data_IF_255256231267
#
_entry.id   IF_255256231267
#
_cell.length_a   1.000
_cell.length_b   1.000
_cell.length_c   1.000
_cell.angle_alpha   90.00
_cell.angle_beta   90.00
_cell.angle_gamma   90.00
#
_symmetry.space_group_name_H-M   'P 1'
#
loop_
_entity.id
_entity.type
_entity.pdbx_description
1 polymer ?
#
# COMPACT_ATOMS: atom_id res chain seq x y z
N UNK A 1 -8.04 25.31 -25.48
CA UNK A 1 -6.71 24.31 -25.80
C UNK A 1 -6.98 22.99 -24.80
N UNK A 2 -6.84 22.01 -25.15
CA UNK A 2 -7.42 21.14 -24.03
C UNK A 2 -5.61 20.67 -23.54
N UNK A 3 -5.75 20.55 -22.36
CA UNK A 3 -4.64 20.85 -20.97
C UNK A 3 -4.65 19.15 -21.24
N UNK A 4 -3.19 18.49 -21.44
CA UNK A 4 -2.78 17.61 -21.21
C UNK A 4 -2.82 16.89 -19.85
N UNK A 5 -3.60 15.82 -19.30
CA UNK A 5 -3.63 15.19 -18.32
C UNK A 5 -2.41 14.33 -18.29
N UNK A 6 -1.83 14.44 -17.00
CA UNK A 6 -0.86 13.24 -17.03
C UNK A 6 -1.22 11.81 -16.38
N UNK A 7 -1.00 11.03 -17.10
CA UNK A 7 -1.40 9.89 -16.38
C UNK A 7 -0.45 8.99 -16.27
N UNK A 8 -0.71 8.49 -14.42
CA UNK A 8 0.30 7.70 -14.14
C UNK A 8 0.37 6.95 -13.73
N UNK A 9 0.97 5.32 -14.01
CA UNK A 9 0.79 4.30 -13.57
C UNK A 9 1.99 4.04 -12.09
N UNK A 10 1.36 3.89 -10.74
CA UNK A 10 2.11 4.10 -9.99
C UNK A 10 2.28 2.55 -9.84
N UNK A 11 3.78 2.18 -9.98
CA UNK A 11 4.32 0.66 -9.69
C UNK A 11 4.23 0.04 -7.96
N UNK A 12 3.84 -0.29 -7.52
CA UNK A 12 3.96 -0.87 -6.15
C UNK A 12 5.07 -1.63 -6.16
N UNK A 13 6.09 -1.32 -4.97
CA UNK A 13 7.19 -2.23 -4.91
C UNK A 13 6.71 -3.21 -3.78
N UNK A 14 7.93 -4.66 -4.38
CA UNK A 14 7.42 -5.74 -3.26
C UNK A 14 7.94 -5.22 -2.10
N UNK A 15 7.21 -5.30 -0.81
CA UNK A 15 7.68 -4.98 0.64
C UNK A 15 7.79 -6.03 1.52
N UNK A 16 9.17 -6.42 1.95
CA UNK A 16 9.73 -7.69 2.77
C UNK A 16 9.91 -6.97 3.99
N UNK A 17 8.62 -6.95 5.07
CA UNK A 17 8.74 -6.26 6.23
C UNK A 17 8.54 -6.91 7.93
N UNK A 18 9.46 -7.34 8.09
CA UNK A 18 9.55 -8.05 9.48
C UNK A 18 9.06 -7.06 10.47
N UNK A 19 7.82 -7.83 11.03
CA UNK A 19 7.49 -6.97 12.36
C UNK A 19 7.28 -7.60 13.00
N UNK A 20 7.98 -7.23 14.61
CA UNK A 20 8.38 -7.88 15.79
C UNK A 20 7.09 -7.10 16.68
N UNK A 21 6.34 -8.61 17.39
CA UNK A 21 5.04 -8.20 18.32
C UNK A 21 5.85 -8.45 20.02
N UNK A 22 6.08 -6.99 20.66
CA UNK A 22 6.09 -7.29 21.88
C UNK A 22 4.75 -8.47 22.95
N UNK A 23 5.88 -9.64 23.74
CA UNK A 23 5.23 -10.42 24.58
C UNK A 23 4.75 -11.39 23.76
N UNK A 24 4.90 -11.48 22.29
CA UNK A 24 5.07 -12.70 21.80
C UNK A 24 6.00 -12.62 20.80
N UNK A 25 6.73 -14.45 21.31
CA UNK A 25 7.98 -14.94 21.02
C UNK A 25 7.64 -14.73 19.34
N UNK A 26 8.62 -14.48 18.74
CA UNK A 26 9.26 -13.71 17.84
C UNK A 26 8.24 -14.10 16.33
N UNK A 27 7.43 -13.11 15.99
CA UNK A 27 6.67 -12.91 14.91
C UNK A 27 7.52 -12.73 13.56
N UNK A 28 7.31 -12.99 12.18
CA UNK A 28 7.67 -12.66 11.21
C UNK A 28 7.10 -12.60 10.04
N UNK A 29 6.84 -11.90 9.45
CA UNK A 29 5.66 -11.03 8.21
C UNK A 29 6.81 -10.89 7.27
N UNK A 30 6.07 -11.74 6.06
CA UNK A 30 6.61 -11.68 4.76
C UNK A 30 5.72 -11.31 3.79
N UNK A 31 5.41 -10.05 3.47
CA UNK A 31 4.57 -9.41 2.30
C UNK A 31 4.96 -9.33 1.49
N UNK A 32 4.78 -10.19 0.36
CA UNK A 32 5.38 -10.00 -1.23
C UNK A 32 4.17 -9.81 -2.26
N UNK A 33 4.21 -9.31 -3.40
CA UNK A 33 4.08 -9.46 -4.32
C UNK A 33 2.37 -8.53 -4.35
N UNK A 34 2.54 -7.34 -3.80
CA UNK A 34 1.74 -6.20 -3.80
C UNK A 34 0.70 -6.11 -4.96
N UNK A 35 -0.42 -6.78 -5.76
CA UNK A 35 -1.13 -6.27 -6.71
C UNK A 35 -2.07 -5.21 -7.15
N UNK A 36 -1.88 -3.99 -7.39
CA UNK A 36 -2.65 -2.90 -7.26
C UNK A 36 -3.69 -3.07 -8.22
N UNK A 37 -4.97 -2.70 -7.78
CA UNK A 37 -6.34 -2.38 -8.25
C UNK A 37 -6.61 -0.91 -8.24
N UNK A 38 -6.37 0.06 -9.26
CA UNK A 38 -6.96 1.41 -8.89
C UNK A 38 -8.34 2.02 -9.18
N UNK A 39 -9.23 2.32 -8.62
CA UNK A 39 -10.58 3.08 -9.22
C UNK A 39 -11.46 1.63 -9.56
N UNK A 40 -11.05 0.38 -8.93
CA UNK A 40 -12.52 0.02 -9.68
C UNK A 40 -13.02 -1.02 -8.65
N UNK A 41 -12.94 -1.21 -7.59
CA UNK A 41 -14.02 -1.70 -6.40
C UNK A 41 -14.69 -0.66 -5.10
N UNK A 42 -13.51 0.24 -4.70
CA UNK A 42 -14.05 1.29 -4.32
C UNK A 42 -13.47 2.43 -5.27
N UNK A 43 -14.60 3.68 -5.50
CA UNK A 43 -14.61 5.46 -6.23
C UNK A 43 -13.25 5.33 -5.26
N UNK A 44 -12.07 6.19 -6.03
CA UNK A 44 -11.23 7.40 -5.28
C UNK A 44 -10.59 6.44 -4.41
N UNK A 45 -9.93 5.29 -4.48
CA UNK A 45 -9.31 4.28 -3.69
C UNK A 45 -8.60 3.24 -4.63
N UNK A 46 -7.47 2.85 -3.59
CA UNK A 46 -7.08 1.81 -4.29
C UNK A 46 -7.22 1.01 -3.55
N UNK A 47 -6.90 -0.48 -3.96
CA UNK A 47 -6.76 -1.72 -3.45
C UNK A 47 -5.73 -2.41 -3.69
N UNK A 48 -4.99 -3.39 -2.52
CA UNK A 48 -3.66 -3.89 -2.56
C UNK A 48 -4.08 -4.75 -2.13
N UNK A 49 -3.66 -6.44 -2.64
CA UNK A 49 -3.97 -7.67 -3.05
C UNK A 49 -2.64 -8.28 -2.60
N UNK A 50 -2.59 -8.87 -1.81
CA UNK A 50 -1.25 -9.81 -1.57
C UNK A 50 -0.98 -11.15 -0.51
N UNK A 51 -0.09 -11.81 -0.51
CA UNK A 51 -0.19 -13.06 0.06
C UNK A 51 0.81 -12.67 1.00
N UNK A 52 0.46 -12.69 2.48
CA UNK A 52 1.43 -12.81 3.75
C UNK A 52 1.98 -13.76 4.31
N UNK A 53 3.27 -14.46 4.43
CA UNK A 53 3.44 -15.18 5.37
C UNK A 53 4.60 -15.10 6.68
N UNK A 54 3.50 -15.72 7.97
CA UNK A 54 3.58 -15.52 8.84
C UNK A 54 4.25 -16.91 9.59
N UNK A 55 5.68 -16.70 9.62
CA UNK A 55 6.22 -17.28 11.10
C UNK A 55 5.95 -16.91 12.31
N UNK A 56 5.45 -18.11 13.30
CA UNK A 56 5.43 -17.63 14.81
C UNK A 56 6.27 -18.53 15.30
N UNK A 57 7.33 -18.28 16.26
CA UNK A 57 8.13 -18.62 16.97
C UNK A 57 7.96 -19.06 18.46
N UNK A 58 8.08 -20.13 19.37
CA UNK A 58 6.95 -20.41 20.32
C UNK A 58 8.44 -21.54 21.41
N UNK A 59 7.64 -20.95 22.72
CA UNK A 59 8.85 -21.92 23.22
C UNK A 59 8.42 -23.51 23.31
N UNK A 60 7.04 -23.72 22.93
CA UNK A 60 6.61 -25.66 22.10
C UNK A 60 6.80 -25.70 20.83
N UNK A 61 7.57 -24.52 20.16
CA UNK A 61 7.78 -25.08 18.49
C UNK A 61 7.85 -23.86 17.95
N UNK A 62 7.60 -23.29 16.15
CA UNK A 62 7.54 -23.11 15.58
C UNK A 62 6.03 -23.24 14.29
N UNK A 63 5.26 -22.15 14.32
CA UNK A 63 3.59 -22.61 12.93
C UNK A 63 3.71 -21.62 12.18
N UNK A 64 3.16 -21.92 11.31
CA UNK A 64 3.69 -21.09 10.11
C UNK A 64 2.10 -20.94 9.26
N UNK A 65 1.68 -19.97 8.80
CA UNK A 65 0.32 -19.23 8.35
C UNK A 65 0.65 -18.53 6.79
N UNK A 66 -0.21 -18.49 6.37
CA UNK A 66 -0.40 -17.74 4.63
C UNK A 66 -1.85 -16.45 4.94
N UNK A 67 -1.63 -15.56 4.71
CA UNK A 67 -2.92 -14.56 4.88
C UNK A 67 -2.93 -14.05 3.78
N UNK A 68 -4.03 -14.26 2.52
CA UNK A 68 -4.59 -13.47 1.73
C UNK A 68 -4.88 -12.47 2.15
N UNK A 69 -4.25 -11.42 2.05
CA UNK A 69 -4.52 -10.07 2.10
C UNK A 69 -5.54 -8.93 1.03
N UNK A 70 -6.59 -8.39 1.42
CA UNK A 70 -6.89 -7.14 0.69
C UNK A 70 -6.89 -6.10 1.26
N UNK A 71 -6.39 -4.57 1.33
CA UNK A 71 -5.91 -3.79 1.64
C UNK A 71 -6.23 -2.38 0.95
N UNK A 72 -7.24 -1.54 1.50
CA UNK A 72 -8.02 -0.36 0.30
C UNK A 72 -7.17 0.83 1.19
N UNK A 73 -6.75 1.62 0.59
CA UNK A 73 -6.13 3.09 0.78
C UNK A 73 -6.25 4.18 0.11
N UNK A 74 -6.75 5.25 0.46
CA UNK A 74 -6.63 6.52 -0.24
C UNK A 74 -5.13 7.01 -0.55
N UNK A 75 -5.47 7.50 -2.03
CA UNK A 75 -3.93 8.13 -2.41
C UNK A 75 -3.70 9.41 -2.33
N UNK A 76 -2.66 9.93 -1.80
CA UNK A 76 -2.64 11.71 -1.37
C UNK A 76 -1.53 11.97 -2.48
N UNK A 77 -1.54 12.75 -2.80
CA UNK A 77 -0.43 13.45 -3.74
C UNK A 77 -0.18 14.54 -3.16
N UNK A 78 1.23 14.88 -2.50
CA UNK A 78 1.90 16.10 -1.51
C UNK A 78 2.56 16.96 -3.03
N UNK A 79 1.85 17.81 -2.51
CA UNK A 79 2.45 18.85 -3.97
C UNK A 79 3.92 19.44 -3.86
N UNK A 80 4.31 19.76 -2.46
CA UNK A 80 5.52 20.01 -2.27
C UNK A 80 6.25 19.15 -2.55
N UNK A 81 6.58 18.13 -2.34
CA UNK A 81 7.31 17.23 -2.69
C UNK A 81 7.33 16.30 -4.19
N UNK A 82 6.08 16.82 -4.70
CA UNK A 82 5.94 15.34 -5.95
C UNK A 82 5.56 14.02 -5.89
N UNK A 83 5.36 13.79 -4.33
CA UNK A 83 5.54 12.51 -4.12
C UNK A 83 3.57 11.87 -3.69
N UNK A 84 2.91 11.05 -4.29
CA UNK A 84 2.01 10.07 -4.00
C UNK A 84 1.95 9.24 -3.02
N UNK A 85 1.55 9.21 -1.61
CA UNK A 85 1.13 8.67 -0.56
C UNK A 85 0.15 7.67 -0.49
N UNK A 86 0.34 6.43 0.36
CA UNK A 86 -0.77 6.14 0.65
C UNK A 86 -1.56 6.32 2.33
N UNK A 87 -2.87 6.54 1.98
CA UNK A 87 -2.93 7.12 3.30
C UNK A 87 -4.30 6.56 3.98
N UNK A 88 -5.06 6.08 4.99
CA UNK A 88 -5.81 5.17 5.41
C UNK A 88 -6.08 3.97 5.30
N UNK A 89 -4.94 3.56 5.27
CA UNK A 89 -4.24 2.10 5.08
C UNK A 89 -5.83 0.91 6.10
N UNK A 90 -6.18 -0.04 5.37
CA UNK A 90 -7.34 -0.64 5.95
C UNK A 90 -7.48 -1.92 5.53
N UNK A 91 -7.40 -3.25 6.45
CA UNK A 91 -7.91 -4.30 5.27
C UNK A 91 -9.48 -4.31 5.48
N UNK A 92 -9.54 -4.58 4.33
CA UNK A 92 -10.77 -4.98 3.41
C UNK A 92 -11.25 -6.34 3.41
N UNK A 93 -10.22 -7.25 3.28
CA UNK A 93 -10.53 -8.92 2.91
C UNK A 93 -9.36 -9.32 3.64
N UNK A 94 -9.97 -10.56 4.14
CA UNK A 94 -8.82 -11.41 4.52
C UNK A 94 -8.83 -12.99 4.40
N UNK A 95 -8.05 -14.11 4.13
CA UNK A 95 -7.79 -15.23 4.22
C UNK A 95 -7.20 -15.94 5.04
N UNK A 96 -6.97 -16.45 6.16
CA UNK A 96 -6.15 -16.86 6.84
C UNK A 96 -6.18 -18.92 6.75
N UNK A 97 -4.85 -19.49 6.65
CA UNK A 97 -4.48 -20.76 6.33
C UNK A 97 -3.76 -21.13 7.41
N UNK A 98 -3.42 -21.91 7.77
CA UNK A 98 -4.61 -23.11 8.26
C UNK A 98 -5.38 -22.03 9.12
N UNK A 99 -6.71 -22.71 9.01
CA UNK A 99 -8.00 -21.43 9.72
C UNK A 99 -7.92 -22.23 11.45
N UNK A 100 -7.53 -23.25 11.29
CA UNK A 100 -6.71 -22.88 13.12
C UNK A 100 -6.12 -21.99 13.54
N UNK A 101 -5.71 -21.05 12.53
CA UNK A 101 -4.44 -19.95 13.45
C UNK A 101 -5.66 -18.76 13.22
N UNK A 102 -6.08 -18.69 12.83
CA UNK A 102 -7.75 -17.59 12.29
C UNK A 102 -7.45 -16.36 13.75
N UNK A 103 -7.56 -17.19 15.32
CA UNK A 103 -7.47 -16.91 16.41
C UNK A 103 -6.64 -15.95 16.43
N UNK A 104 -5.61 -16.39 16.70
CA UNK A 104 -4.04 -16.20 16.88
C UNK A 104 -3.42 -15.31 15.97
N UNK A 105 -4.18 -14.83 14.46
CA UNK A 105 -3.76 -14.15 13.69
C UNK A 105 -4.14 -12.83 13.94
N UNK A 106 -5.68 -13.18 14.00
CA UNK A 106 -6.94 -11.99 14.27
C UNK A 106 -6.00 -11.04 15.49
N UNK A 107 -5.61 -11.61 16.61
CA UNK A 107 -5.08 -10.77 17.46
C UNK A 107 -3.95 -9.85 16.98
N UNK A 108 -3.18 -10.39 16.70
CA UNK A 108 -1.83 -9.57 15.87
C UNK A 108 -2.45 -8.64 14.59
N UNK A 109 -3.43 -8.92 13.99
CA UNK A 109 -3.32 -7.92 12.35
C UNK A 109 -3.52 -6.17 12.87
N UNK A 110 -4.32 -6.10 13.93
CA UNK A 110 -4.07 -4.52 14.28
C UNK A 110 -2.85 -4.16 14.12
N UNK A 111 -1.51 -4.29 14.79
CA UNK A 111 -0.13 -4.29 15.17
C UNK A 111 0.11 -4.44 13.72
N UNK A 112 -0.02 -5.19 12.75
CA UNK A 112 0.39 -5.12 11.52
C UNK A 112 -0.45 -3.81 10.23
N UNK A 113 -1.84 -4.06 10.85
CA UNK A 113 -2.13 -3.20 9.98
C UNK A 113 -1.47 -1.21 10.23
N UNK A 114 -1.86 -1.38 11.80
CA UNK A 114 -0.73 0.25 12.15
C UNK A 114 0.69 0.04 11.63
N UNK A 115 1.60 -1.27 11.78
CA UNK A 115 2.86 -0.81 10.93
C UNK A 115 3.23 -0.92 9.26
N UNK A 116 1.82 -1.77 8.49
CA UNK A 116 1.81 -1.19 7.05
C UNK A 116 1.53 0.22 7.06
N UNK A 117 0.30 0.71 8.12
CA UNK A 117 0.06 2.42 7.79
C UNK A 117 1.12 3.48 8.03
N UNK A 118 2.00 3.06 9.01
CA UNK A 118 2.49 3.94 9.39
C UNK A 118 3.90 4.06 8.22
N UNK A 119 4.17 2.83 7.42
CA UNK A 119 5.19 2.81 6.95
C UNK A 119 4.82 3.71 5.45
N UNK A 120 3.83 3.22 4.74
CA UNK A 120 2.99 4.22 3.46
C UNK A 120 2.76 5.24 3.81
N UNK A 121 2.17 6.34 5.23
CA UNK A 121 2.46 7.65 5.28
C UNK A 121 3.73 8.29 5.45
N UNK A 122 4.82 7.50 5.10
CA UNK A 122 6.01 7.94 5.21
C UNK A 122 7.05 7.51 4.02
N UNK A 123 6.63 6.73 3.13
CA UNK A 123 7.43 6.04 2.33
C UNK A 123 6.12 5.91 0.90
N UNK A 124 6.37 7.33 -0.28
CA UNK A 124 5.94 6.91 -1.16
C UNK A 124 5.55 6.41 -2.02
N UNK A 125 4.73 5.81 -2.40
CA UNK A 125 4.79 4.32 -3.68
C UNK A 125 4.86 5.26 -5.25
N UNK A 126 5.35 6.47 -5.30
CA UNK A 126 5.33 7.06 -6.51
C UNK A 126 5.97 8.48 -5.86
N UNK A 127 7.32 8.67 -6.73
CA UNK A 127 7.78 9.89 -6.97
C UNK A 127 8.32 10.21 -8.47
N UNK A 128 7.45 11.62 -8.45
CA UNK A 128 7.79 12.84 -9.57
C UNK A 128 9.27 12.74 -10.10
N UNK A 129 9.61 11.85 -11.14
CA UNK A 129 11.35 12.22 -11.83
C UNK A 129 11.61 13.16 -12.68
N UNK A 130 11.11 14.80 -12.08
CA UNK A 130 11.12 15.16 -13.29
C UNK A 130 12.33 15.90 -14.47
N UNK A 131 13.46 15.04 -13.69
CA UNK A 131 14.80 15.44 -14.58
C UNK A 131 14.81 14.06 -15.78
N UNK A 132 13.82 13.27 -15.61
CA UNK A 132 13.39 11.99 -16.62
C UNK A 132 12.43 12.35 -17.65
N UNK A 133 11.38 13.11 -17.40
CA UNK A 133 10.17 13.36 -17.94
C UNK A 133 9.83 15.13 -18.24
N UNK A 134 9.56 15.44 -19.03
CA UNK A 134 9.11 16.55 -19.53
C UNK A 134 7.75 17.14 -18.83
N UNK A 135 6.95 15.98 -19.10
CA UNK A 135 5.43 15.65 -18.40
C UNK A 135 5.84 15.71 -16.40
N UNK A 136 6.58 15.00 -16.20
CA UNK A 136 6.55 15.19 -14.76
C UNK A 136 7.37 16.12 -14.12
N UNK A 137 8.16 16.82 -15.11
CA UNK A 137 8.84 18.07 -14.41
C UNK A 137 7.22 19.49 -14.72
N UNK A 138 6.36 19.50 -15.43
CA UNK A 138 5.88 20.08 -15.67
C UNK A 138 4.87 20.18 -14.30
N UNK A 139 3.99 18.65 -13.91
CA UNK A 139 3.26 18.13 -13.12
C UNK A 139 4.00 18.72 -11.55
N UNK A 140 5.60 18.53 -11.43
CA UNK A 140 5.88 19.10 -10.13
C UNK A 140 5.78 20.71 -10.05
N UNK A 141 5.44 21.69 -11.02
CA UNK A 141 5.68 22.88 -10.93
C UNK A 141 4.17 23.09 -11.27
N UNK A 142 3.21 22.98 -11.28
CA UNK A 142 1.54 22.79 -11.56
C UNK A 142 0.54 21.90 -11.52
N UNK A 143 0.66 21.02 -10.58
CA UNK A 143 0.17 20.47 -10.45
C UNK A 143 -0.92 20.77 -9.30
N UNK A 144 -1.88 20.58 -9.09
CA UNK A 144 -3.20 21.14 -7.94
C UNK A 144 -3.34 19.75 -7.07
N UNK A 145 -3.75 18.82 -7.80
CA UNK A 145 -4.36 17.51 -7.03
C UNK A 145 -4.14 16.19 -8.18
N UNK A 146 -4.83 15.00 -7.08
CA UNK A 146 -4.84 13.75 -7.67
C UNK A 146 -6.25 13.16 -7.94
N UNK A 147 -6.49 13.01 -8.87
CA UNK A 147 -7.83 12.00 -9.39
C UNK A 147 -7.40 10.97 -9.45
N UNK A 148 -8.45 9.96 -8.97
CA UNK A 148 -8.53 8.54 -9.00
C UNK A 148 -9.26 8.29 -10.25
N UNK A 149 -9.07 7.21 -11.49
CA UNK A 149 -9.59 7.00 -12.67
C UNK A 149 -9.46 5.40 -12.54
N UNK A 150 -10.37 4.59 -12.57
CA UNK A 150 -10.35 3.15 -12.85
C UNK A 150 -9.05 2.84 -13.95
N UNK A 151 -8.08 2.12 -13.08
CA UNK A 151 -6.90 1.54 -13.45
C UNK A 151 -5.85 2.35 -13.87
N UNK A 152 -6.03 3.67 -13.14
CA UNK A 152 -4.75 4.75 -12.98
C UNK A 152 -4.96 6.01 -12.34
N UNK A 153 -3.90 6.51 -11.99
CA UNK A 153 -3.83 7.81 -10.59
C UNK A 153 -3.15 8.90 -12.39
N UNK A 154 -4.37 9.91 -12.04
CA UNK A 154 -4.20 11.55 -12.79
C UNK A 154 -3.82 12.93 -11.88
N UNK A 155 -2.74 13.18 -12.40
CA UNK A 155 -2.21 13.95 -11.82
C UNK A 155 -2.77 15.71 -12.48
N UNK A 156 -3.63 16.25 -11.66
CA UNK A 156 -4.48 17.79 -12.46
C UNK A 156 -3.07 18.50 -12.37
N UNK A 157 -3.65 19.09 -13.35
CA UNK A 157 -2.37 20.40 -13.64
C UNK A 157 -3.62 21.67 -13.80
N UNK A 158 -3.08 23.37 -13.33
CA UNK A 158 -3.37 24.49 -13.21
C UNK A 158 -3.46 24.26 -15.07
N UNK A 159 -3.91 25.62 -15.23
CA UNK A 159 -4.10 26.57 -16.26
C UNK A 159 -2.75 27.76 -16.02
#
# INVERSE_FOLDING_TARGET
MRIPLITISANIPTIVKKIGIAGLADASIDLANLATQIGRTEPNKITLRGVAKIKLETLLGSTHAEVSLAITALPYFDVATGAIYLKELTISDQKITPEKMASTITTILPIVNNSLKAYFEKNPVYLLQPEKSKAEALAKKIAKGLEVKPGKLVIQLVE
#
